data_IF_439565838183
#
_entry.id   IF_439565838183
#
_cell.length_a   1.000
_cell.length_b   1.000
_cell.length_c   1.000
_cell.angle_alpha   90.00
_cell.angle_beta   90.00
_cell.angle_gamma   90.00
#
_symmetry.space_group_name_H-M   'P 1'
#
loop_
_entity.id
_entity.type
_entity.pdbx_description
1 polymer ?
#
# COMPACT_ATOMS: atom_id res chain seq x y z
N UNK A 1 -51.66 -16.01 13.75
CA UNK A 1 -50.77 -17.09 13.25
C UNK A 1 -50.79 -17.22 11.76
N UNK A 2 -49.77 -16.12 11.31
CA UNK A 2 -48.62 -16.42 10.14
C UNK A 2 -47.63 -15.73 10.32
N UNK A 3 -46.19 -16.08 10.71
CA UNK A 3 -44.73 -15.49 10.78
C UNK A 3 -44.57 -16.68 10.31
N UNK A 4 -44.31 -16.76 8.99
CA UNK A 4 -42.85 -17.73 8.40
C UNK A 4 -42.76 -17.25 7.10
N UNK A 5 -42.14 -16.41 7.20
CA UNK A 5 -41.50 -15.88 5.67
C UNK A 5 -40.10 -14.80 5.65
N UNK A 6 -39.57 -15.15 6.68
CA UNK A 6 -38.45 -14.13 6.96
C UNK A 6 -36.70 -15.08 7.62
N UNK A 7 -36.91 -16.31 6.18
CA UNK A 7 -35.76 -17.32 6.89
C UNK A 7 -34.99 -17.50 5.60
N UNK A 8 -34.57 -16.66 4.94
CA UNK A 8 -33.48 -17.13 3.33
C UNK A 8 -32.35 -15.98 3.42
N UNK A 9 -31.97 -15.56 4.68
CA UNK A 9 -30.45 -14.77 4.46
C UNK A 9 -29.67 -15.66 5.63
N UNK A 10 -28.72 -16.57 4.67
CA UNK A 10 -27.46 -16.61 6.07
C UNK A 10 -26.46 -15.36 5.99
N UNK A 11 -26.93 -14.63 7.49
CA UNK A 11 -26.41 -13.18 7.30
C UNK A 11 -24.64 -13.82 8.23
N UNK A 12 -24.08 -13.83 7.36
CA UNK A 12 -22.53 -13.96 8.69
C UNK A 12 -21.93 -12.68 8.47
N UNK A 13 -22.37 -12.56 9.98
CA UNK A 13 -21.96 -10.66 10.50
C UNK A 13 -20.87 -11.37 11.60
N UNK A 14 -19.99 -10.70 11.02
CA UNK A 14 -18.96 -10.16 11.90
C UNK A 14 -18.85 -8.94 12.62
N UNK A 15 -18.84 -9.49 14.11
CA UNK A 15 -19.01 -7.92 15.31
C UNK A 15 -17.75 -7.37 15.69
N UNK A 16 -17.85 -6.28 15.70
CA UNK A 16 -16.56 -5.93 16.58
C UNK A 16 -16.66 -4.37 16.61
N UNK A 17 -16.58 -3.85 17.69
CA UNK A 17 -16.43 -2.01 18.04
C UNK A 17 -15.49 -1.31 18.17
N UNK A 18 -15.60 0.01 17.50
CA UNK A 18 -14.72 0.93 17.30
C UNK A 18 -14.99 2.34 18.86
N UNK A 19 -14.07 2.43 19.52
CA UNK A 19 -14.04 3.43 20.82
C UNK A 19 -13.16 4.34 20.17
N UNK A 20 -13.27 5.00 20.66
CA UNK A 20 -12.66 6.41 20.74
C UNK A 20 -13.04 7.01 22.08
N UNK A 21 -11.91 7.56 23.05
CA UNK A 21 -11.85 7.68 24.58
C UNK A 21 -10.58 9.08 24.59
N UNK A 22 -10.95 9.33 25.64
CA UNK A 22 -10.53 10.43 25.84
C UNK A 22 -10.80 11.75 26.72
N UNK A 23 -10.51 12.51 27.59
CA UNK A 23 -11.57 13.13 29.11
C UNK A 23 -12.54 14.04 28.51
N UNK A 24 -12.49 14.33 27.12
CA UNK A 24 -14.00 15.56 26.33
C UNK A 24 -14.68 14.09 25.94
N UNK A 25 -14.70 13.07 26.61
CA UNK A 25 -15.77 11.93 26.05
C UNK A 25 -16.44 11.08 27.76
N UNK A 26 -15.57 11.66 28.77
CA UNK A 26 -16.16 11.35 30.30
C UNK A 26 -17.88 11.25 30.26
N UNK A 27 -18.38 12.06 29.11
CA UNK A 27 -19.77 11.83 29.48
C UNK A 27 -20.45 11.37 28.29
N UNK A 28 -19.56 10.37 27.55
CA UNK A 28 -20.25 9.83 26.33
C UNK A 28 -20.53 10.51 25.56
N UNK A 29 -20.25 11.75 25.01
CA UNK A 29 -20.98 12.60 24.43
C UNK A 29 -19.39 12.75 23.41
N UNK A 30 -19.74 13.19 21.72
CA UNK A 30 -18.99 13.19 20.62
C UNK A 30 -19.72 14.56 19.73
N UNK A 31 -19.08 15.76 19.00
CA UNK A 31 -19.61 16.03 18.67
C UNK A 31 -20.30 15.48 17.66
N UNK A 32 -21.71 15.48 16.66
CA UNK A 32 -21.81 14.48 15.32
C UNK A 32 -20.95 14.77 13.93
N UNK A 33 -19.94 16.20 14.12
CA UNK A 33 -19.84 16.91 12.68
C UNK A 33 -17.96 15.83 13.24
N UNK A 34 -17.54 15.32 14.43
CA UNK A 34 -16.39 14.86 14.49
C UNK A 34 -17.03 13.12 13.98
N UNK A 35 -17.93 12.97 14.59
CA UNK A 35 -18.41 11.53 14.85
C UNK A 35 -18.60 10.79 13.78
N UNK A 36 -19.88 11.49 12.39
CA UNK A 36 -20.31 11.32 11.44
C UNK A 36 -19.45 10.86 10.58
N UNK A 37 -18.59 11.61 10.62
CA UNK A 37 -17.33 11.66 8.67
C UNK A 37 -16.49 10.37 9.82
N UNK A 38 -16.11 10.72 10.59
CA UNK A 38 -15.12 9.30 11.36
C UNK A 38 -15.68 7.77 11.05
N UNK A 39 -17.09 7.74 11.31
CA UNK A 39 -18.08 6.36 10.85
C UNK A 39 -18.09 6.07 9.69
N UNK A 40 -18.10 7.42 8.92
CA UNK A 40 -18.42 7.16 7.09
C UNK A 40 -17.14 6.44 6.85
N UNK A 41 -15.93 7.00 7.35
CA UNK A 41 -14.36 6.73 7.16
C UNK A 41 -14.15 5.14 7.35
N UNK A 42 -14.64 4.83 8.62
CA UNK A 42 -14.79 3.36 8.73
C UNK A 42 -15.40 2.21 7.75
N UNK A 43 -16.37 2.81 7.24
CA UNK A 43 -17.43 2.16 6.69
C UNK A 43 -16.01 2.22 4.66
N UNK A 44 -16.25 3.37 4.64
CA UNK A 44 -15.64 3.32 3.28
C UNK A 44 -13.87 2.54 3.07
N UNK A 45 -13.27 2.75 4.51
CA UNK A 45 -11.98 1.88 4.56
C UNK A 45 -12.62 0.42 4.51
N UNK A 46 -13.39 -0.49 5.03
CA UNK A 46 -13.67 -1.90 4.79
C UNK A 46 -13.96 -1.68 3.53
N UNK A 47 -14.62 -0.88 2.66
CA UNK A 47 -15.53 -1.16 1.27
C UNK A 47 -14.94 -1.00 0.26
N UNK A 48 -13.69 0.07 0.35
CA UNK A 48 -12.44 0.26 -0.25
C UNK A 48 -11.51 -0.70 -0.42
N UNK A 49 -11.15 -0.87 0.96
CA UNK A 49 -10.06 -2.65 1.12
C UNK A 49 -10.85 -3.98 0.17
N UNK A 50 -12.35 -3.94 0.66
CA UNK A 50 -12.51 -4.87 0.12
C UNK A 50 -13.18 -5.09 -1.47
N UNK A 51 -13.27 -4.16 -2.32
CA UNK A 51 -12.90 -3.87 -3.66
C UNK A 51 -11.60 -3.66 -4.20
N UNK A 52 -10.85 -3.14 -3.50
CA UNK A 52 -9.22 -3.82 -3.98
C UNK A 52 -8.88 -4.86 -4.44
N UNK A 53 -8.91 -5.72 -2.85
CA UNK A 53 -8.77 -6.70 -2.62
C UNK A 53 -9.60 -8.33 -3.53
N UNK A 54 -10.99 -7.33 -3.94
CA UNK A 54 -12.10 -8.49 -4.56
C UNK A 54 -12.61 -8.35 -5.20
N UNK A 55 -12.45 -7.09 -6.25
CA UNK A 55 -13.37 -6.40 -7.08
C UNK A 55 -14.25 -6.45 -6.71
N UNK A 56 -15.38 -5.48 -7.82
CA UNK A 56 -16.92 -5.64 -7.53
C UNK A 56 -17.60 -6.86 -7.57
N UNK A 57 -17.35 -8.13 -7.30
CA UNK A 57 -17.98 -9.22 -6.61
C UNK A 57 -18.36 -9.10 -5.29
N UNK A 58 -18.34 -8.36 -4.21
CA UNK A 58 -18.62 -8.57 -3.07
C UNK A 58 -18.48 -6.83 -2.58
N UNK A 59 -19.93 -6.64 -2.17
CA UNK A 59 -20.24 -5.31 -1.55
C UNK A 59 -20.51 -5.75 0.04
N UNK A 60 -19.10 -4.85 0.70
CA UNK A 60 -19.15 -4.95 2.08
C UNK A 60 -19.81 -3.51 3.05
N UNK A 61 -20.72 -3.69 3.82
CA UNK A 61 -21.10 -2.58 4.36
C UNK A 61 -21.45 -2.61 5.61
N UNK A 62 -21.47 -1.78 6.08
CA UNK A 62 -21.02 -1.56 7.69
C UNK A 62 -22.85 -0.98 8.42
N UNK A 63 -23.17 -1.95 9.32
CA UNK A 63 -24.28 -1.19 10.23
C UNK A 63 -24.25 -1.52 11.59
N UNK A 64 -24.82 -0.20 12.41
CA UNK A 64 -24.62 0.34 13.59
C UNK A 64 -25.42 -0.59 14.34
N UNK A 65 -25.27 -1.14 15.33
CA UNK A 65 -26.07 -1.56 16.24
C UNK A 65 -26.40 -0.13 17.51
N UNK A 66 -27.20 -0.18 18.31
CA UNK A 66 -27.38 0.79 18.66
C UNK A 66 -27.35 0.91 20.00
N UNK A 67 -26.69 -0.15 20.54
CA UNK A 67 -26.79 -0.80 21.63
C UNK A 67 -25.13 0.22 22.82
N UNK A 68 -25.17 1.33 22.93
CA UNK A 68 -24.00 1.93 23.48
C UNK A 68 -24.17 1.29 24.90
N UNK A 69 -23.17 1.04 24.84
CA UNK A 69 -22.22 1.01 26.32
C UNK A 69 -21.95 2.15 26.92
N UNK A 70 -22.31 2.45 28.28
CA UNK A 70 -21.71 3.95 29.31
C UNK A 70 -20.64 3.21 29.76
N UNK A 71 -19.63 4.08 29.60
CA UNK A 71 -17.88 4.01 29.25
C UNK A 71 -17.39 4.89 28.26
N UNK A 72 -17.46 4.23 26.88
CA UNK A 72 -17.22 4.74 25.84
C UNK A 72 -17.78 5.28 25.00
N UNK A 73 -16.91 5.76 23.87
CA UNK A 73 -18.06 6.56 22.48
C UNK A 73 -18.11 4.63 22.01
N UNK A 74 -18.43 3.88 22.07
CA UNK A 74 -18.15 2.36 21.87
C UNK A 74 -19.25 2.14 20.51
N UNK A 75 -19.05 2.19 19.73
CA UNK A 75 -19.75 1.60 18.44
C UNK A 75 -20.12 0.45 17.84
N UNK A 76 -21.10 -0.51 18.25
CA UNK A 76 -20.91 -2.11 17.66
C UNK A 76 -21.23 -1.82 16.06
N UNK A 77 -20.15 -2.81 15.98
CA UNK A 77 -20.75 -2.26 14.31
C UNK A 77 -20.45 -4.24 13.72
N UNK A 78 -21.66 -4.01 12.86
CA UNK A 78 -21.92 -5.46 12.11
C UNK A 78 -21.52 -5.45 10.39
N UNK A 79 -20.61 -6.15 10.15
CA UNK A 79 -20.11 -5.94 8.81
C UNK A 79 -20.97 -6.72 7.84
N UNK A 80 -21.88 -6.37 7.38
CA UNK A 80 -22.47 -6.82 6.22
C UNK A 80 -21.92 -7.39 4.83
N UNK A 81 -21.68 -8.53 4.32
CA UNK A 81 -21.59 -9.45 2.99
C UNK A 81 -22.51 -9.20 2.03
N UNK A 82 -22.76 -8.28 0.85
CA UNK A 82 -23.63 -9.10 -0.12
C UNK A 82 -23.01 -9.25 -1.39
N UNK A 83 -23.15 -10.85 -1.24
CA UNK A 83 -22.18 -10.93 -3.19
C UNK A 83 -23.47 -10.79 -4.27
N UNK A 84 -22.82 -11.12 -5.54
CA UNK A 84 -23.69 -11.12 -6.88
C UNK A 84 -23.93 -12.34 -6.59
N UNK A 85 -25.39 -12.93 -7.66
CA UNK A 85 -25.98 -14.07 -7.23
C UNK A 85 -25.14 -14.57 -8.02
N UNK A 86 -24.32 -15.08 -8.76
CA UNK A 86 -23.65 -15.80 -9.54
C UNK A 86 -22.44 -16.26 -9.35
N UNK A 87 -21.95 -15.34 -8.57
CA UNK A 87 -20.51 -15.65 -7.54
C UNK A 87 -20.85 -16.72 -6.30
N UNK A 88 -22.36 -16.93 -6.00
CA UNK A 88 -22.37 -17.35 -4.69
C UNK A 88 -21.97 -19.20 -4.81
N UNK A 89 -22.51 -19.62 -5.93
CA UNK A 89 -22.65 -20.84 -6.36
C UNK A 89 -20.72 -21.16 -6.15
N UNK A 90 -20.30 -20.61 -6.93
CA UNK A 90 -18.75 -20.75 -6.56
C UNK A 90 -17.62 -20.83 -5.40
N UNK A 91 -18.73 -20.27 -4.60
CA UNK A 91 -18.53 -19.92 -3.42
C UNK A 91 -18.86 -21.41 -2.75
N UNK A 92 -19.99 -22.34 -2.78
CA UNK A 92 -20.47 -23.48 -2.36
C UNK A 92 -19.47 -24.46 -3.15
N UNK A 93 -18.69 -23.88 -4.08
CA UNK A 93 -17.47 -25.57 -5.16
C UNK A 93 -16.45 -24.85 -3.91
N UNK A 94 -15.22 -25.44 -3.92
CA UNK A 94 -14.11 -25.89 -3.25
C UNK A 94 -12.91 -25.15 -4.04
N UNK A 95 -13.22 -25.08 -5.52
CA UNK A 95 -12.28 -24.78 -6.17
C UNK A 95 -12.34 -23.29 -6.96
N UNK A 96 -12.46 -22.27 -5.92
CA UNK A 96 -12.94 -20.63 -6.71
C UNK A 96 -12.20 -19.80 -5.85
N UNK A 97 -11.37 -19.10 -6.60
CA UNK A 97 -10.82 -17.81 -6.20
C UNK A 97 -11.49 -17.70 -4.76
N UNK A 98 -10.30 -17.66 -3.71
CA UNK A 98 -10.90 -17.40 -2.48
C UNK A 98 -11.03 -15.57 -2.47
N UNK A 99 -13.01 -15.99 -2.34
CA UNK A 99 -13.08 -13.95 -2.36
C UNK A 99 -12.66 -13.78 -0.54
N UNK A 100 -11.94 -12.90 0.00
CA UNK A 100 -11.50 -12.68 1.74
C UNK A 100 -13.17 -12.63 2.28
N UNK A 101 -13.60 -13.14 2.99
CA UNK A 101 -14.53 -12.85 4.23
C UNK A 101 -14.40 -11.78 4.98
N UNK A 102 -15.38 -11.17 5.48
CA UNK A 102 -15.38 -10.00 6.46
C UNK A 102 -14.11 -10.08 7.44
N UNK A 103 -14.00 -11.28 7.91
CA UNK A 103 -13.17 -11.45 8.75
C UNK A 103 -11.35 -11.05 8.54
N UNK A 104 -11.25 -11.93 7.32
CA UNK A 104 -9.84 -11.93 6.57
C UNK A 104 -9.89 -10.37 6.16
N UNK A 105 -10.43 -9.63 5.58
CA UNK A 105 -10.97 -7.83 5.38
C UNK A 105 -10.08 -6.68 7.03
N UNK A 106 -10.65 -7.22 7.75
CA UNK A 106 -10.51 -6.64 9.09
C UNK A 106 -8.77 -7.20 9.29
N UNK A 107 -8.56 -8.36 9.74
CA UNK A 107 -7.05 -8.79 9.65
C UNK A 107 -6.12 -7.96 8.53
N UNK A 108 -6.55 -8.18 7.12
CA UNK A 108 -5.67 -7.33 6.51
C UNK A 108 -5.59 -5.94 6.74
N UNK A 109 -6.85 -5.35 6.83
CA UNK A 109 -6.02 -4.07 7.78
C UNK A 109 -5.74 -3.65 9.14
N UNK A 110 -6.03 -4.51 9.39
CA UNK A 110 -5.15 -4.24 10.77
C UNK A 110 -6.13 -4.24 12.10
N UNK A 111 -7.35 -4.39 11.84
CA UNK A 111 -8.44 -4.02 12.64
C UNK A 111 -8.40 -4.94 13.89
N UNK A 112 -7.52 -6.52 13.38
CA UNK A 112 -7.68 -7.99 14.23
C UNK A 112 -6.75 -7.85 14.52
N UNK A 113 -5.66 -7.68 15.55
CA UNK A 113 -3.90 -8.28 15.96
C UNK A 113 -3.44 -7.54 15.60
N UNK A 114 -3.75 -5.87 15.48
CA UNK A 114 -2.81 -5.01 15.00
C UNK A 114 -1.63 -5.06 13.89
N UNK A 115 -1.64 -6.07 13.03
CA UNK A 115 -0.95 -6.63 12.00
C UNK A 115 -1.32 -6.07 10.33
N UNK A 116 -1.34 -6.27 9.32
CA UNK A 116 -1.49 -6.17 8.28
C UNK A 116 -1.47 -4.71 7.53
N UNK A 117 -2.26 -3.61 7.17
CA UNK A 117 -1.92 -2.53 7.11
C UNK A 117 -1.40 -1.55 8.06
N UNK A 118 -2.32 -1.77 8.63
CA UNK A 118 -1.94 -0.41 10.02
C UNK A 118 -0.88 -0.78 10.77
N UNK A 119 -0.19 -2.28 10.81
CA UNK A 119 1.04 -2.58 11.29
C UNK A 119 2.25 -2.29 10.26
N UNK A 120 1.62 -2.17 9.05
CA UNK A 120 2.69 -1.49 8.23
C UNK A 120 3.25 0.09 7.71
N UNK A 121 2.00 0.65 8.30
CA UNK A 121 2.23 2.39 8.67
C UNK A 121 2.75 2.08 9.54
N UNK A 122 2.64 1.88 10.73
CA UNK A 122 3.12 1.78 12.35
C UNK A 122 4.93 1.62 12.40
N UNK A 123 5.25 0.52 11.07
CA UNK A 123 6.40 -0.17 11.05
C UNK A 123 7.21 1.32 10.31
N UNK A 124 6.56 1.60 9.29
CA UNK A 124 7.35 2.93 8.60
C UNK A 124 7.54 4.15 9.21
N UNK A 125 6.36 4.34 10.01
CA UNK A 125 6.39 5.57 10.96
C UNK A 125 6.09 6.86 10.26
N UNK A 126 5.08 6.89 9.28
CA UNK A 126 5.49 7.98 8.12
C UNK A 126 6.22 8.02 7.43
N UNK A 127 7.91 7.02 7.07
CA UNK A 127 8.65 7.25 6.21
C UNK A 127 7.97 6.19 4.45
N UNK A 128 8.74 6.47 3.84
CA UNK A 128 8.10 5.33 2.53
C UNK A 128 9.44 4.53 2.34
N UNK A 129 8.99 3.05 2.09
CA UNK A 129 9.63 1.98 2.13
C UNK A 129 10.93 2.24 1.23
N UNK A 130 12.03 1.98 0.91
CA UNK A 130 13.21 1.63 0.74
C UNK A 130 13.52 0.78 -0.66
N UNK A 131 12.72 -0.32 0.01
CA UNK A 131 12.54 -1.57 -0.99
C UNK A 131 11.31 -2.20 -0.94
N UNK A 132 10.90 -2.96 -1.54
CA UNK A 132 10.03 -4.12 -1.27
C UNK A 132 10.25 -5.49 -2.28
N UNK A 133 10.48 -6.54 -1.46
CA UNK A 133 11.28 -7.81 -2.17
C UNK A 133 10.04 -8.65 -1.81
N UNK A 134 9.84 -9.40 -2.86
CA UNK A 134 8.93 -10.75 -2.96
C UNK A 134 9.74 -11.93 -2.79
N UNK A 135 9.70 -12.51 -1.87
CA UNK A 135 10.12 -13.89 -1.31
C UNK A 135 9.24 -15.24 -0.81
N UNK A 136 9.49 -16.05 -2.26
CA UNK A 136 8.26 -17.03 -1.80
C UNK A 136 7.00 -16.71 -1.90
N UNK A 137 6.27 -15.62 -1.76
CA UNK A 137 4.79 -14.95 -2.11
C UNK A 137 5.25 -14.04 -0.86
N UNK A 138 6.02 -14.15 0.30
CA UNK A 138 5.96 -13.30 1.33
C UNK A 138 6.50 -12.28 0.83
N UNK A 139 6.05 -10.66 1.14
CA UNK A 139 6.95 -9.64 0.80
C UNK A 139 7.24 -8.84 1.69
N UNK A 140 8.96 -8.44 1.72
CA UNK A 140 9.32 -8.18 2.84
C UNK A 140 9.76 -6.36 2.60
N UNK A 141 9.11 -5.79 3.31
CA UNK A 141 8.86 -3.79 3.01
C UNK A 141 9.70 -3.57 3.99
N UNK A 142 10.82 -2.95 3.37
CA UNK A 142 12.28 -2.10 3.77
C UNK A 142 11.68 -0.94 4.41
N UNK A 143 12.34 -0.74 6.00
CA UNK A 143 12.47 0.88 6.29
C UNK A 143 13.52 1.51 5.97
N UNK A 144 14.83 0.58 6.30
CA UNK A 144 16.45 1.02 5.42
C UNK A 144 16.97 -0.65 5.36
N UNK A 145 18.26 -0.70 5.00
CA UNK A 145 19.05 -2.15 4.37
C UNK A 145 18.84 -3.43 5.49
N UNK A 146 18.37 -2.91 7.14
CA UNK A 146 17.92 -4.31 7.30
C UNK A 146 17.27 -4.15 8.13
N UNK A 147 16.57 -3.40 8.40
CA UNK A 147 15.04 -3.48 9.06
C UNK A 147 13.83 -3.88 8.08
N UNK A 148 13.04 -4.34 8.33
CA UNK A 148 12.01 -5.26 7.17
C UNK A 148 10.72 -5.13 8.09
N UNK A 149 9.78 -5.41 7.29
CA UNK A 149 8.32 -5.64 7.88
C UNK A 149 7.84 -6.96 6.85
N UNK A 150 7.64 -8.17 7.38
CA UNK A 150 7.05 -9.13 6.36
C UNK A 150 5.47 -9.40 6.55
N UNK A 151 5.71 -9.40 5.23
CA UNK A 151 3.41 -9.32 4.77
C UNK A 151 3.00 -9.87 3.74
N UNK A 152 2.15 -9.81 3.45
CA UNK A 152 1.67 -10.42 1.98
C UNK A 152 1.38 -9.41 1.00
N UNK A 153 0.99 -9.65 -0.21
CA UNK A 153 0.62 -8.91 -1.23
C UNK A 153 -0.41 -7.81 -1.17
N UNK A 154 -1.43 -8.61 -0.33
CA UNK A 154 -3.15 -7.71 -0.01
C UNK A 154 -2.54 -6.37 0.18
N UNK A 155 -1.68 -6.84 1.40
CA UNK A 155 -1.29 -5.22 2.73
C UNK A 155 -0.66 -4.72 2.08
N UNK A 156 0.29 -4.98 1.00
CA UNK A 156 1.22 -3.86 0.14
C UNK A 156 0.17 -3.12 -0.96
N UNK A 157 -0.76 -3.94 -0.97
CA UNK A 157 -1.67 -3.27 -2.34
C UNK A 157 -2.71 -2.22 -2.15
N UNK A 158 -3.47 -2.78 -0.42
CA UNK A 158 -3.86 -1.79 0.70
C UNK A 158 -3.02 -0.31 0.79
N UNK A 159 -2.02 -0.65 1.26
CA UNK A 159 -0.62 0.75 1.52
C UNK A 159 -0.82 1.59 0.29
N UNK A 160 -0.20 1.14 -1.19
CA UNK A 160 -0.16 1.47 -1.92
C UNK A 160 -1.44 2.50 -2.96
N UNK A 161 -3.03 1.79 -2.08
CA UNK A 161 -3.80 2.60 -2.76
C UNK A 161 -4.36 3.98 -1.59
N UNK A 162 -4.00 5.25 -2.16
CA UNK A 162 -4.56 6.46 -2.13
C UNK A 162 -5.93 6.31 -1.21
N UNK A 163 -6.48 6.08 -1.52
CA UNK A 163 -8.07 6.33 -1.34
C UNK A 163 -7.95 5.68 0.25
N UNK A 164 -7.47 4.27 0.42
CA UNK A 164 -7.86 3.30 1.27
C UNK A 164 -6.78 4.19 2.48
N UNK A 165 -5.69 4.64 2.21
CA UNK A 165 -4.83 5.21 3.28
C UNK A 165 -5.41 6.84 3.90
N UNK A 166 -6.10 7.44 2.85
CA UNK A 166 -6.88 8.51 3.02
C UNK A 166 -8.23 7.79 3.80
N UNK A 167 -8.87 6.94 3.88
CA UNK A 167 -10.24 6.24 4.21
C UNK A 167 -9.30 6.60 5.78
N UNK A 168 -8.48 5.91 6.31
CA UNK A 168 -7.79 5.34 7.52
C UNK A 168 -7.14 6.93 8.21
N UNK A 169 -6.58 7.58 7.47
CA UNK A 169 -6.17 8.80 7.99
C UNK A 169 -7.31 9.38 8.71
N UNK A 170 -8.92 9.85 7.77
CA UNK A 170 -10.22 10.50 7.90
C UNK A 170 -11.08 9.58 9.13
N UNK A 171 -11.02 8.22 9.56
CA UNK A 171 -11.15 7.74 10.42
C UNK A 171 -9.92 7.73 11.98
N UNK A 172 -9.10 8.43 12.05
CA UNK A 172 -8.48 8.51 13.17
C UNK A 172 -8.24 10.42 13.26
N UNK A 173 -9.09 11.37 12.60
CA UNK A 173 -9.30 12.73 12.43
C UNK A 173 -9.98 12.90 13.84
N UNK A 174 -10.89 12.42 14.29
CA UNK A 174 -11.47 13.11 15.85
C UNK A 174 -10.02 12.83 16.98
N UNK A 175 -8.87 12.04 16.77
CA UNK A 175 -7.76 12.36 18.00
C UNK A 175 -7.18 13.24 17.50
N UNK A 176 -7.36 14.44 16.83
CA UNK A 176 -6.64 15.61 16.40
C UNK A 176 -7.74 16.65 16.95
N UNK A 177 -8.55 15.96 18.18
CA UNK A 177 -8.92 17.03 18.96
C UNK A 177 -9.12 17.17 20.18
N UNK A 178 -8.86 18.12 20.90
CA UNK A 178 -8.78 18.38 22.44
C UNK A 178 -9.55 17.75 23.19
N UNK A 179 -9.06 16.89 24.22
CA UNK A 179 -9.56 15.65 24.90
C UNK A 179 -9.57 14.32 24.14
N UNK A 180 -9.84 14.18 22.39
CA UNK A 180 -9.92 12.51 22.58
C UNK A 180 -8.38 12.43 22.21
N UNK A 181 -7.57 11.15 22.80
CA UNK A 181 -6.26 10.89 22.73
C UNK A 181 -6.37 9.55 22.14
N UNK A 182 -7.10 8.67 22.56
CA UNK A 182 -6.75 7.22 21.78
C UNK A 182 -8.15 6.71 20.92
N UNK A 183 -7.66 5.95 19.96
CA UNK A 183 -8.83 5.01 18.71
C UNK A 183 -8.41 3.49 19.62
N UNK A 184 -9.77 2.77 19.50
CA UNK A 184 -9.70 1.55 19.52
C UNK A 184 -10.40 0.26 19.07
N UNK A 185 -10.12 -0.43 18.39
CA UNK A 185 -10.63 -1.73 17.94
C UNK A 185 -11.02 -2.86 18.68
N UNK A 186 -12.36 -3.32 19.18
CA UNK A 186 -12.46 -4.48 20.26
C UNK A 186 -13.50 -5.09 19.97
N UNK A 187 -13.23 -6.93 20.27
CA UNK A 187 -14.09 -7.13 20.14
C UNK A 187 -15.94 -7.49 20.95
N UNK A 188 -15.50 -7.34 22.56
CA UNK A 188 -16.12 -7.22 23.04
C UNK A 188 -16.65 -5.90 23.09
N UNK A 189 -16.43 -4.69 22.88
CA UNK A 189 -16.76 -3.53 23.35
C UNK A 189 -15.53 -2.87 24.66
N UNK A 190 -14.29 -3.91 24.93
CA UNK A 190 -13.91 -3.57 26.32
C UNK A 190 -12.66 -2.50 25.66
N UNK A 191 -12.22 -2.01 26.03
CA UNK A 191 -10.91 -1.22 25.39
C UNK A 191 -9.57 -1.69 26.17
N UNK A 192 -9.98 -2.55 27.28
CA UNK A 192 -8.71 -3.36 28.22
C UNK A 192 -8.51 -4.82 27.38
N UNK A 193 -9.17 -5.11 26.41
CA UNK A 193 -8.88 -6.23 25.72
C UNK A 193 -9.23 -5.72 23.93
N UNK A 194 -8.48 -4.98 24.16
CA UNK A 194 -9.11 -4.19 22.32
C UNK A 194 -7.66 -5.05 21.60
N UNK A 195 -8.20 -5.41 19.96
CA UNK A 195 -7.30 -6.28 19.30
C UNK A 195 -6.00 -5.01 18.44
N UNK A 196 -6.53 -3.80 18.87
CA UNK A 196 -6.25 -2.37 18.02
C UNK A 196 -6.29 -1.44 18.82
N UNK A 197 -5.03 -0.60 19.82
CA UNK A 197 -4.95 0.67 20.34
C UNK A 197 -4.23 1.58 19.26
N UNK A 198 -4.67 2.71 18.77
CA UNK A 198 -4.28 3.83 18.11
C UNK A 198 -3.56 5.06 19.39
N UNK A 199 -2.76 5.87 19.73
CA UNK A 199 -2.90 7.17 20.57
C UNK A 199 -2.71 8.42 19.47
N UNK A 200 -3.18 9.44 20.01
CA UNK A 200 -2.86 10.29 19.54
C UNK A 200 -1.18 10.84 18.69
N UNK A 201 -0.43 10.63 19.88
CA UNK A 201 0.80 10.68 19.02
C UNK A 201 1.79 9.76 17.83
N UNK A 202 0.76 8.64 17.42
CA UNK A 202 1.12 8.07 16.73
C UNK A 202 0.52 8.73 15.29
N UNK A 203 -0.51 9.82 15.42
CA UNK A 203 -1.03 10.21 14.09
C UNK A 203 -0.28 10.27 12.91
N UNK A 204 0.86 11.18 13.41
CA UNK A 204 2.21 11.20 11.83
C UNK A 204 2.06 10.32 11.40
N UNK A 205 1.95 9.01 11.90
CA UNK A 205 2.40 7.69 10.72
C UNK A 205 1.59 7.80 9.69
N UNK A 206 0.21 7.85 10.13
CA UNK A 206 -0.89 7.99 9.20
C UNK A 206 -0.76 9.00 8.10
N UNK A 207 -0.24 10.34 8.29
CA UNK A 207 -0.25 10.96 7.13
C UNK A 207 0.21 10.54 5.46
N UNK A 208 -0.55 10.51 4.84
CA UNK A 208 -0.50 10.46 3.72
C UNK A 208 0.29 10.89 2.56
N UNK A 209 1.39 9.89 2.94
CA UNK A 209 2.56 10.39 2.12
C UNK A 209 2.63 9.89 0.44
N UNK A 210 2.46 10.65 -0.38
CA UNK A 210 2.42 10.82 -1.96
C UNK A 210 3.91 9.49 -2.22
N UNK A 211 3.55 8.26 -2.17
CA UNK A 211 3.90 7.33 -2.65
C UNK A 211 3.77 7.32 -4.40
N UNK A 212 4.63 7.73 -4.93
CA UNK A 212 4.44 7.67 -6.82
C UNK A 212 3.90 6.19 -6.47
N UNK A 213 3.13 6.02 -7.39
CA UNK A 213 2.23 3.97 -7.07
C UNK A 213 4.04 3.90 -8.82
N UNK A 214 4.12 3.58 -8.31
CA UNK A 214 5.67 2.24 -8.77
C UNK A 214 4.72 1.14 -9.40
N UNK A 215 4.41 0.89 -10.47
CA UNK A 215 3.55 -0.41 -11.25
C UNK A 215 4.30 -1.15 -11.05
N UNK A 216 5.71 -1.06 -11.28
CA UNK A 216 6.95 -1.89 -11.55
C UNK A 216 8.31 -1.32 -11.42
N UNK A 217 9.09 -1.99 -10.72
CA UNK A 217 10.37 -1.98 -10.53
C UNK A 217 11.26 -3.35 -10.95
N UNK A 218 12.10 -3.18 -11.95
CA UNK A 218 12.60 -4.24 -12.31
C UNK A 218 14.38 -3.68 -12.76
N UNK A 219 14.95 -4.72 -12.42
CA UNK A 219 16.21 -4.52 -12.90
C UNK A 219 16.90 -6.01 -13.85
N UNK A 220 17.62 -5.63 -15.10
CA UNK A 220 17.60 -6.45 -15.73
C UNK A 220 19.21 -6.08 -15.88
N UNK A 221 20.01 -7.37 -16.62
CA UNK A 221 21.43 -6.79 -17.11
C UNK A 221 21.13 -6.88 -19.49
N UNK A 222 21.39 -6.03 -19.48
CA UNK A 222 21.47 -5.81 -20.67
C UNK A 222 22.51 -5.26 -21.42
N UNK A 223 22.24 -4.80 -22.77
CA UNK A 223 23.62 -3.92 -23.61
C UNK A 223 22.69 -2.97 -24.09
N UNK A 224 23.39 -1.36 -24.12
CA UNK A 224 22.57 -0.31 -24.04
C UNK A 224 23.89 0.40 -25.02
N UNK A 225 23.75 1.15 -26.40
CA UNK A 225 24.08 1.69 -27.17
C UNK A 225 23.96 3.16 -27.00
N UNK A 226 25.67 4.05 -26.43
CA UNK A 226 25.65 5.45 -26.08
C UNK A 226 25.17 5.83 -27.24
N UNK A 227 23.90 6.81 -27.53
CA UNK A 227 23.66 7.63 -28.81
C UNK A 227 24.24 9.14 -28.12
N UNK A 228 24.13 9.53 -26.86
CA UNK A 228 24.46 10.89 -26.43
C UNK A 228 24.41 11.19 -25.18
N UNK A 229 26.02 11.78 -24.59
CA UNK A 229 26.40 11.25 -23.32
C UNK A 229 26.02 13.04 -23.10
N UNK A 230 25.65 13.00 -21.55
CA UNK A 230 25.60 14.64 -21.47
C UNK A 230 26.33 14.79 -19.50
N UNK A 231 27.40 15.33 -19.61
CA UNK A 231 28.72 15.25 -18.42
C UNK A 231 27.79 16.38 -17.67
N UNK A 232 26.90 17.20 -17.82
CA UNK A 232 26.41 17.94 -16.41
C UNK A 232 25.68 16.70 -15.57
N UNK A 233 25.98 17.23 -14.13
CA UNK A 233 25.52 16.32 -12.87
C UNK A 233 24.34 16.42 -13.18
N UNK A 234 22.93 15.53 -12.63
CA UNK A 234 21.89 15.31 -12.62
C UNK A 234 20.92 15.45 -14.41
N UNK A 235 21.67 15.32 -15.21
CA UNK A 235 21.40 15.18 -16.49
C UNK A 235 21.27 13.44 -16.55
N UNK A 236 20.22 13.17 -17.62
CA UNK A 236 20.00 12.00 -18.27
C UNK A 236 20.74 11.96 -19.44
N UNK A 237 21.79 10.52 -19.61
CA UNK A 237 22.45 9.70 -20.86
C UNK A 237 20.94 9.47 -21.94
N UNK A 238 21.51 9.81 -22.96
CA UNK A 238 20.16 8.79 -24.13
C UNK A 238 21.18 7.55 -24.55
N UNK A 239 20.46 6.66 -24.64
CA UNK A 239 20.86 5.15 -25.28
C UNK A 239 19.83 4.59 -25.73
N UNK A 240 20.66 3.77 -26.91
CA UNK A 240 19.28 2.52 -27.63
C UNK A 240 19.56 1.54 -27.01
N UNK A 241 18.31 1.27 -26.62
CA UNK A 241 17.80 -0.49 -26.21
C UNK A 241 17.79 -1.55 -27.03
N UNK A 242 18.44 -1.33 -28.28
CA UNK A 242 17.91 -2.65 -29.23
C UNK A 242 16.81 -2.57 -29.94
N UNK A 243 16.16 -0.87 -29.95
CA UNK A 243 14.90 -0.86 -30.45
C UNK A 243 14.21 0.42 -30.01
N UNK A 244 14.39 1.65 -29.16
CA UNK A 244 14.04 2.68 -28.96
C UNK A 244 14.69 3.41 -28.23
N UNK A 245 15.51 5.09 -28.64
CA UNK A 245 15.89 5.73 -27.15
C UNK A 245 15.11 5.90 -25.90
N UNK A 246 16.44 5.48 -25.18
CA UNK A 246 15.95 5.64 -23.56
C UNK A 246 16.52 6.87 -23.47
N UNK A 247 16.08 7.81 -22.01
CA UNK A 247 16.98 8.60 -21.79
C UNK A 247 17.10 7.85 -19.88
N UNK A 248 18.27 7.70 -19.82
CA UNK A 248 18.24 7.48 -18.54
C UNK A 248 19.56 7.53 -17.61
N UNK A 249 19.63 7.85 -16.28
CA UNK A 249 20.67 8.61 -15.26
C UNK A 249 21.70 7.66 -15.51
N UNK A 250 22.94 7.68 -15.18
CA UNK A 250 23.87 6.84 -14.35
C UNK A 250 24.44 7.06 -13.01
N UNK A 251 23.77 6.27 -12.04
CA UNK A 251 23.92 5.80 -10.52
C UNK A 251 25.01 5.09 -10.53
N UNK A 252 26.04 4.82 -11.08
CA UNK A 252 27.26 3.94 -11.03
C UNK A 252 28.62 5.02 -10.80
N UNK A 253 28.37 5.71 -9.61
CA UNK A 253 29.57 6.91 -8.68
C UNK A 253 30.77 6.38 -9.69
N UNK A 254 31.60 5.15 -9.53
CA UNK A 254 32.72 4.64 -9.75
C UNK A 254 32.65 4.36 -11.22
N UNK A 255 32.12 4.06 -11.83
CA UNK A 255 32.10 4.12 -13.52
C UNK A 255 32.43 6.04 -13.61
N UNK A 256 31.55 6.78 -13.14
CA UNK A 256 31.27 8.48 -13.10
C UNK A 256 33.06 9.11 -12.88
N UNK A 257 33.75 8.52 -11.68
CA UNK A 257 34.81 8.62 -11.26
C UNK A 257 35.87 8.80 -12.70
N UNK A 258 36.01 7.03 -12.83
CA UNK A 258 36.68 6.69 -14.17
C UNK A 258 36.84 7.45 -15.42
N UNK A 259 35.83 7.77 -15.88
CA UNK A 259 35.38 8.94 -16.72
C UNK A 259 36.34 10.16 -16.42
N UNK A 260 35.66 10.77 -15.10
CA UNK A 260 36.15 12.51 -14.96
C UNK A 260 37.78 12.20 -14.77
N UNK A 261 38.30 11.51 -14.37
CA UNK A 261 39.52 10.99 -13.88
C UNK A 261 40.48 10.92 -15.73
N UNK A 262 40.04 10.22 -16.13
CA UNK A 262 40.39 10.62 -17.98
C UNK A 262 40.40 8.85 -18.24
N UNK A 263 40.58 8.08 -17.69
CA UNK A 263 40.79 6.48 -17.32
C UNK A 263 40.07 5.70 -17.92
N UNK A 264 38.81 6.31 -18.52
CA UNK A 264 37.90 5.24 -19.07
C UNK A 264 37.29 6.46 -20.58
N UNK A 265 37.28 6.26 -21.79
CA UNK A 265 36.94 7.19 -22.85
C UNK A 265 36.12 6.22 -23.72
N UNK A 266 34.76 6.60 -23.92
CA UNK A 266 33.80 6.44 -24.30
C UNK A 266 33.24 7.12 -25.69
N UNK A 267 32.86 6.92 -26.96
CA UNK A 267 32.22 7.44 -27.91
C UNK A 267 31.22 6.71 -28.38
N UNK A 268 30.35 7.91 -28.92
CA UNK A 268 28.73 7.70 -29.77
C UNK A 268 29.00 6.13 -30.59
N UNK A 269 27.84 5.57 -30.01
CA UNK A 269 28.05 4.20 -30.74
C UNK A 269 28.81 2.80 -30.34
N UNK A 270 28.95 3.39 -28.96
CA UNK A 270 29.76 2.54 -28.21
C UNK A 270 28.91 1.15 -26.93
N UNK A 271 29.13 0.23 -26.77
CA UNK A 271 28.08 -0.61 -25.60
C UNK A 271 28.30 -0.94 -25.03
N UNK A 272 27.61 -0.39 -23.53
CA UNK A 272 27.64 -0.55 -22.16
C UNK A 272 26.50 -1.98 -21.49
N UNK A 273 27.47 -2.86 -21.61
CA UNK A 273 26.73 -4.29 -20.67
C UNK A 273 26.32 -3.54 -19.28
N UNK A 274 25.30 -2.99 -18.82
CA UNK A 274 24.75 -2.84 -17.57
C UNK A 274 23.92 -3.54 -16.65
N UNK A 275 23.46 -2.85 -15.27
CA UNK A 275 22.44 -3.31 -14.75
C UNK A 275 21.35 -2.12 -14.96
N UNK A 276 20.77 -2.17 -15.94
CA UNK A 276 19.79 -1.12 -15.53
C UNK A 276 18.31 -1.30 -15.21
N UNK A 277 17.88 -0.48 -14.12
CA UNK A 277 16.41 -0.38 -13.30
C UNK A 277 15.54 0.20 -14.33
N UNK A 278 14.35 -0.23 -14.57
CA UNK A 278 13.50 0.20 -15.00
C UNK A 278 12.09 0.38 -13.90
N UNK A 279 11.69 1.57 -13.76
CA UNK A 279 10.34 2.07 -13.08
C UNK A 279 9.21 2.21 -14.08
N UNK A 280 8.10 1.92 -13.36
CA UNK A 280 6.86 2.49 -14.34
C UNK A 280 6.23 3.06 -13.33
N UNK A 281 5.98 3.92 -13.45
CA UNK A 281 4.78 4.42 -13.07
C UNK A 281 3.25 5.02 -13.27
N UNK A 282 2.62 4.59 -13.10
CA UNK A 282 1.19 5.74 -13.05
C UNK A 282 0.45 6.53 -12.33
N UNK A 283 0.79 7.75 -13.32
CA UNK A 283 0.38 9.06 -12.66
C UNK A 283 -0.12 10.20 -13.26
N UNK A 284 -1.52 10.58 -13.21
CA UNK A 284 -2.02 11.50 -13.82
C UNK A 284 -2.57 10.70 -14.79
N UNK A 285 -3.01 9.19 -14.94
CA UNK A 285 -3.82 8.66 -16.35
C UNK A 285 -2.68 8.45 -17.56
N UNK A 286 -1.57 8.65 -17.00
CA UNK A 286 -0.46 8.36 -18.18
C UNK A 286 0.60 7.28 -17.53
N UNK A 287 1.29 6.41 -18.30
CA UNK A 287 2.12 5.66 -17.81
C UNK A 287 3.42 6.91 -18.33
N UNK A 288 4.15 6.44 -17.68
CA UNK A 288 5.79 7.05 -17.37
C UNK A 288 6.68 5.78 -16.83
N UNK A 289 7.95 5.56 -17.88
CA UNK A 289 8.86 4.92 -17.79
C UNK A 289 10.40 5.52 -17.20
N UNK A 290 11.14 5.51 -16.38
CA UNK A 290 12.10 5.48 -15.86
C UNK A 290 13.19 4.95 -15.75
N UNK A 291 14.41 5.20 -16.33
CA UNK A 291 16.14 4.40 -16.60
C UNK A 291 16.89 4.54 -15.86
N UNK A 292 17.61 3.85 -14.85
CA UNK A 292 18.68 4.39 -14.32
C UNK A 292 19.47 3.25 -14.33
N UNK A 293 20.17 3.33 -14.86
CA UNK A 293 21.82 2.50 -15.03
C UNK A 293 22.48 2.43 -13.36
N UNK A 294 22.47 1.36 -12.87
CA UNK A 294 22.73 1.23 -11.64
C UNK A 294 24.53 0.49 -11.32
N UNK A 295 24.72 -0.10 -12.18
CA UNK A 295 26.03 -0.47 -12.52
C UNK A 295 26.59 -0.49 -14.09
N UNK A 296 27.70 -0.15 -14.44
CA UNK A 296 28.22 -0.61 -15.41
C UNK A 296 28.86 -1.82 -15.49
N UNK A 297 28.42 -2.61 -16.11
CA UNK A 297 29.56 -3.85 -16.05
C UNK A 297 30.56 -4.04 -17.09
N UNK A 298 30.41 -3.92 -18.17
CA UNK A 298 31.08 -3.77 -18.96
C UNK A 298 31.11 -2.53 -20.55
N UNK A 299 32.33 -2.25 -21.16
CA UNK A 299 32.47 -1.01 -21.93
C UNK A 299 32.84 -1.69 -23.09
N UNK A 300 32.02 -1.81 -23.93
CA UNK A 300 33.01 -2.51 -25.64
C UNK A 300 32.52 -1.34 -26.31
N UNK A 301 33.83 -1.40 -27.40
CA UNK A 301 34.42 0.20 -28.48
C UNK A 301 33.52 -0.56 -29.45
N UNK A 302 32.84 0.04 -30.32
CA UNK A 302 32.40 -0.47 -31.59
C UNK A 302 33.10 0.58 -32.86
N UNK A 303 33.94 -0.10 -33.44
CA UNK A 303 34.38 0.66 -34.51
C UNK A 303 33.97 0.25 -36.05
N UNK A 304 33.56 0.73 -36.75
CA UNK A 304 33.43 0.29 -37.99
C UNK A 304 32.11 -1.02 -38.32
N UNK A 305 31.04 -0.86 -37.58
CA UNK A 305 30.54 -1.98 -37.58
C UNK A 305 30.92 -3.32 -36.85
N UNK A 306 32.32 -3.60 -36.25
CA UNK A 306 32.89 -4.51 -35.82
C UNK A 306 32.75 -4.66 -34.91
N UNK A 307 32.88 -6.05 -33.73
CA UNK A 307 32.40 -5.90 -32.72
C UNK A 307 33.30 -6.63 -32.27
N UNK A 308 34.93 -6.13 -31.69
CA UNK A 308 35.67 -6.86 -31.04
C UNK A 308 35.65 -7.28 -30.03
N UNK A 309 35.97 -8.73 -29.85
CA UNK A 309 35.94 -9.53 -28.52
C UNK A 309 37.19 -9.55 -27.67
#
# INVERSE_FOLDING_TARGET
MNKAEDDVVGEMAERFYVIYDGWALEHHLMDVRDLAPAMIAVNDLLSNANKALNGEKADLNLKVNASFRAGSFGMELHTVVHFLSQIRDMFASDNASAISNAWAILEIVGFVGGAGLIGLIRFLKGKKPTKIIDEDGHLKVYLNETEYYETDGKVVKLYKNRTIVSDLNKMLEPLEKDGIDAFFVSRTGDKKDADLAIDESELTYFEYQEIENDLSENITETFVQIEAAVFKDNNKWKFDNGGSPINAAILDEGFLRKIDAGELRFGKGDLLKVKLKTIQTFAHGKLKTEFQVIEVLEHKIVRQGHLEF
#
